data_IF_366924388098
#
_entry.id   IF_366924388098
#
_cell.length_a   1.000
_cell.length_b   1.000
_cell.length_c   1.000
_cell.angle_alpha   90.00
_cell.angle_beta   90.00
_cell.angle_gamma   90.00
#
_symmetry.space_group_name_H-M   'P 1'
#
loop_
_entity.id
_entity.type
_entity.pdbx_description
1 polymer ?
#
# COMPACT_ATOMS: atom_id res chain seq x y z
N UNK A 1 -1.55 4.80 -17.73
CA UNK A 1 -2.88 5.15 -17.94
C UNK A 1 -3.84 6.69 -17.74
N UNK A 2 -4.66 6.79 -18.55
CA UNK A 2 -5.14 8.20 -18.87
C UNK A 2 -6.00 8.71 -17.60
N UNK A 3 -6.31 7.76 -16.81
CA UNK A 3 -7.39 7.99 -15.44
C UNK A 3 -6.96 7.61 -14.38
N UNK A 4 -5.26 7.48 -14.02
CA UNK A 4 -5.07 6.97 -12.98
C UNK A 4 -4.63 8.15 -12.30
N UNK A 5 -5.35 8.04 -11.15
CA UNK A 5 -5.61 8.66 -9.32
C UNK A 5 -4.40 8.25 -8.83
N UNK A 6 -3.27 9.07 -7.83
CA UNK A 6 -2.71 8.64 -6.74
C UNK A 6 -3.32 8.44 -6.09
N UNK A 7 -3.77 9.50 -5.52
CA UNK A 7 -4.78 9.23 -4.30
C UNK A 7 -5.98 8.14 -3.72
N UNK A 8 -6.71 7.83 -5.08
CA UNK A 8 -7.46 7.13 -5.22
C UNK A 8 -6.84 5.36 -4.94
N UNK A 9 -5.50 5.37 -5.60
CA UNK A 9 -4.51 4.65 -6.05
C UNK A 9 -4.06 4.29 -4.79
N UNK A 10 -3.57 5.09 -3.58
CA UNK A 10 -2.72 4.95 -2.32
C UNK A 10 -3.80 4.52 -1.36
N UNK A 11 -4.69 5.28 -1.32
CA UNK A 11 -6.11 4.83 -0.91
C UNK A 11 -6.27 2.97 -0.72
N UNK A 12 -6.79 2.75 -2.06
CA UNK A 12 -6.96 1.29 -1.83
C UNK A 12 -6.03 0.50 -1.56
N UNK A 13 -4.49 0.74 -1.57
CA UNK A 13 -3.45 0.31 -1.28
C UNK A 13 -3.53 0.59 0.31
N UNK A 14 -3.58 1.38 1.09
CA UNK A 14 -3.95 0.97 2.89
C UNK A 14 -5.03 0.82 3.05
N UNK A 15 -6.18 0.58 2.38
CA UNK A 15 -7.52 0.00 2.85
C UNK A 15 -7.13 -2.07 3.06
N UNK A 16 -6.60 -2.18 1.97
CA UNK A 16 -6.10 -3.65 1.80
C UNK A 16 -5.11 -3.79 2.79
N UNK A 17 -3.58 -2.91 3.04
CA UNK A 17 -2.87 -3.48 3.81
C UNK A 17 -3.28 -3.33 5.51
N UNK A 18 -4.10 -2.72 5.67
CA UNK A 18 -4.78 -2.37 6.40
C UNK A 18 -5.52 -3.50 7.09
N UNK A 19 -6.42 -4.55 6.33
CA UNK A 19 -6.81 -5.77 6.61
C UNK A 19 -6.07 -7.08 6.77
N UNK A 20 -4.52 -6.66 6.02
CA UNK A 20 -3.54 -7.76 6.40
C UNK A 20 -2.99 -7.58 7.91
N UNK A 21 -2.94 -6.31 8.14
CA UNK A 21 -2.05 -5.78 9.92
C UNK A 21 -3.56 -6.03 11.16
N UNK A 22 -4.54 -6.16 10.24
CA UNK A 22 -5.83 -6.60 11.48
C UNK A 22 -6.04 -8.36 11.50
N UNK A 23 -5.25 -9.21 10.41
CA UNK A 23 -5.51 -10.49 10.44
C UNK A 23 -4.04 -10.86 10.21
N UNK A 24 -3.22 -10.43 10.69
CA UNK A 24 -1.95 -11.25 10.45
C UNK A 24 -1.76 -12.31 12.21
N UNK A 25 -2.70 -11.72 13.29
CA UNK A 25 -2.68 -12.91 14.29
C UNK A 25 -3.36 -14.52 13.62
N UNK A 26 -4.12 -14.13 12.56
CA UNK A 26 -4.49 -15.50 12.01
C UNK A 26 -3.81 -16.49 11.57
N UNK A 27 -2.61 -15.73 10.50
CA UNK A 27 -1.25 -16.35 10.46
C UNK A 27 -0.13 -16.76 11.12
N UNK A 28 0.05 -16.10 12.06
CA UNK A 28 1.02 -16.25 12.97
C UNK A 28 0.77 -17.55 13.92
N UNK A 29 -0.47 -17.56 14.46
CA UNK A 29 -1.86 -19.25 15.07
C UNK A 29 -0.90 -20.37 13.98
N UNK A 30 -0.83 -19.60 12.54
CA UNK A 30 -0.78 -21.15 11.78
C UNK A 30 0.76 -21.65 11.55
N UNK A 31 1.66 -20.58 11.88
CA UNK A 31 3.44 -20.85 11.41
C UNK A 31 4.09 -20.88 12.13
N UNK A 32 5.05 -21.56 12.14
CA UNK A 32 6.56 -22.01 12.93
C UNK A 32 7.63 -20.96 13.04
N UNK A 33 7.64 -20.37 12.23
CA UNK A 33 8.82 -19.29 11.87
C UNK A 33 8.60 -17.64 11.98
N UNK A 34 8.80 -17.71 13.44
CA UNK A 34 8.42 -16.53 14.00
C UNK A 34 9.32 -15.04 13.27
N UNK A 35 10.48 -15.21 12.91
CA UNK A 35 10.74 -14.41 12.42
C UNK A 35 10.36 -13.51 11.52
N UNK A 36 10.48 -14.68 10.19
CA UNK A 36 10.33 -13.93 9.17
C UNK A 36 8.76 -13.81 9.14
N UNK A 37 7.77 -13.63 9.98
CA UNK A 37 6.70 -12.88 10.44
C UNK A 37 6.52 -11.65 10.73
N UNK A 38 7.10 -11.96 11.86
CA UNK A 38 7.62 -10.57 12.61
C UNK A 38 8.49 -9.29 11.17
N UNK A 39 9.30 -9.94 10.71
CA UNK A 39 9.42 -8.62 9.48
C UNK A 39 8.91 -8.52 8.98
N UNK A 40 7.94 -9.45 8.31
CA UNK A 40 6.99 -8.67 7.25
C UNK A 40 5.51 -7.79 8.06
N UNK A 41 5.67 -8.02 8.96
CA UNK A 41 4.62 -7.23 9.78
C UNK A 41 5.11 -5.89 10.27
N UNK A 42 6.59 -5.91 10.88
CA UNK A 42 7.03 -4.34 10.90
C UNK A 42 7.32 -3.81 9.61
N UNK A 43 7.68 -4.55 8.93
CA UNK A 43 7.36 -3.76 6.80
C UNK A 43 6.12 -3.13 6.59
N UNK A 44 5.43 -4.27 6.83
CA UNK A 44 3.64 -3.93 6.30
C UNK A 44 3.16 -2.72 7.05
N UNK A 45 3.74 -2.47 8.29
CA UNK A 45 3.23 -1.54 9.25
C UNK A 45 4.27 0.03 9.09
N UNK A 46 5.86 0.61 9.13
CA UNK A 46 6.43 1.03 7.75
C UNK A 46 5.70 1.68 6.90
N UNK A 47 5.47 0.60 6.09
CA UNK A 47 4.56 0.96 4.86
C UNK A 47 3.30 1.91 4.61
N UNK A 48 2.59 1.35 5.53
CA UNK A 48 1.10 1.68 6.17
C UNK A 48 1.54 3.48 6.35
N UNK A 49 2.33 3.35 7.30
CA UNK A 49 2.80 5.06 7.97
C UNK A 49 3.09 5.87 7.32
N UNK A 50 4.18 5.12 6.09
CA UNK A 50 4.97 6.27 5.06
C UNK A 50 3.87 6.54 3.80
N UNK A 51 2.33 5.56 3.54
CA UNK A 51 1.51 5.87 3.23
C UNK A 51 0.16 7.21 3.73
N UNK A 52 -0.10 6.69 4.94
CA UNK A 52 -0.88 7.60 5.74
C UNK A 52 -0.45 9.11 6.38
N UNK A 53 1.28 9.26 5.92
CA UNK A 53 1.51 10.03 5.71
C UNK A 53 1.54 10.88 4.49
N UNK A 54 1.35 10.55 3.68
CA UNK A 54 1.33 11.32 2.50
C UNK A 54 -0.30 11.75 1.36
N UNK A 55 -0.98 10.45 2.47
CA UNK A 55 -2.80 11.08 1.65
C UNK A 55 -2.78 12.10 2.86
N UNK A 56 -2.20 12.13 3.97
CA UNK A 56 -2.89 13.07 5.05
C UNK A 56 -4.49 12.24 5.77
N UNK A 57 -4.44 10.98 5.70
CA UNK A 57 -5.64 10.45 5.90
C UNK A 57 -5.94 10.97 7.28
N UNK A 58 -6.77 11.64 7.42
CA UNK A 58 -7.89 12.09 9.10
C UNK A 58 -8.34 10.34 9.43
N UNK A 59 -8.52 10.11 10.32
CA UNK A 59 -9.09 8.66 10.76
C UNK A 59 -10.48 8.47 10.63
N UNK A 60 -10.44 7.63 9.17
CA UNK A 60 -11.79 7.31 8.91
C UNK A 60 -12.07 7.53 7.33
N UNK A 61 -10.80 7.91 6.62
CA UNK A 61 -10.95 8.77 5.12
C UNK A 61 -10.92 7.20 4.46
N UNK A 62 -10.60 6.07 4.67
CA UNK A 62 -9.71 5.34 3.71
C UNK A 62 -11.46 4.14 4.02
N UNK A 63 -11.60 3.24 2.58
CA UNK A 63 -12.50 2.78 1.73
C UNK A 63 -12.84 1.73 2.56
N UNK A 64 -13.52 1.23 3.94
CA UNK A 64 -13.97 0.27 4.22
C UNK A 64 -13.59 -1.26 3.91
N UNK A 65 -12.77 -1.93 4.01
CA UNK A 65 -12.92 -3.68 3.98
C UNK A 65 -13.38 -4.26 4.74
N UNK A 66 -14.27 -5.20 4.56
CA UNK A 66 -14.89 -5.97 5.89
C UNK A 66 -13.93 -6.44 6.42
N UNK A 67 -14.04 -6.11 8.26
CA UNK A 67 -13.55 -6.31 9.02
C UNK A 67 -13.61 -7.99 9.75
N UNK A 68 -14.84 -8.86 8.99
CA UNK A 68 -15.27 -10.00 9.63
C UNK A 68 -14.44 -10.88 10.23
N UNK A 69 -14.29 -11.16 11.40
CA UNK A 69 -13.72 -12.07 11.80
C UNK A 69 -13.05 -13.69 11.31
N UNK A 70 -11.64 -13.69 10.82
CA UNK A 70 -11.79 -15.39 10.05
C UNK A 70 -11.80 -16.80 11.06
N UNK A 71 -13.48 -16.81 10.88
CA UNK A 71 -14.05 -18.62 12.04
C UNK A 71 -13.41 -19.00 11.01
N UNK A 72 -12.50 -19.96 11.21
CA UNK A 72 -12.57 -21.47 10.76
C UNK A 72 -11.87 -22.15 11.65
N UNK A 73 -12.96 -23.64 11.30
CA UNK A 73 -12.77 -24.34 12.14
C UNK A 73 -12.15 -25.52 12.31
N UNK A 74 -11.51 -26.05 11.03
CA UNK A 74 -10.75 -27.29 10.63
C UNK A 74 -9.20 -26.88 10.43
N UNK A 75 -8.51 -27.88 10.64
CA UNK A 75 -6.96 -27.43 11.02
C UNK A 75 -7.00 -27.46 8.97
N UNK A 76 -7.20 -28.21 8.51
CA UNK A 76 -7.46 -28.48 7.26
C UNK A 76 -7.30 -27.02 6.40
N UNK A 77 -8.05 -26.12 6.61
CA UNK A 77 -9.27 -25.17 6.27
C UNK A 77 -8.46 -24.20 6.85
N UNK A 78 -8.07 -23.94 8.20
CA UNK A 78 -6.79 -23.05 8.63
C UNK A 78 -5.68 -22.50 8.24
N UNK A 79 -4.79 -24.05 7.48
CA UNK A 79 -3.91 -23.61 6.71
C UNK A 79 -4.05 -23.18 5.10
N UNK A 80 -5.18 -23.85 4.64
CA UNK A 80 -5.28 -23.33 3.59
C UNK A 80 -5.68 -22.02 3.32
N UNK A 81 -6.42 -21.48 4.44
CA UNK A 81 -6.39 -19.99 4.56
C UNK A 81 -5.02 -18.95 4.72
N UNK A 82 -4.33 -19.75 5.77
CA UNK A 82 -3.12 -19.07 5.91
C UNK A 82 -2.31 -19.10 4.60
N UNK A 83 -2.35 -20.05 3.87
CA UNK A 83 -1.29 -20.34 2.37
C UNK A 83 -2.34 -19.09 1.77
N UNK A 84 -3.66 -19.27 0.95
CA UNK A 84 -3.95 -18.35 0.87
C UNK A 84 -4.10 -16.83 0.66
N UNK A 85 -3.97 -16.52 1.74
CA UNK A 85 -3.69 -14.97 2.35
C UNK A 85 -2.17 -14.68 2.25
N UNK A 86 -1.45 -15.40 2.60
CA UNK A 86 -0.14 -15.49 1.81
C UNK A 86 0.33 -14.96 0.60
N UNK A 87 -0.22 -16.13 -0.06
CA UNK A 87 -0.47 -16.13 -1.58
C UNK A 87 -0.78 -14.82 -2.19
N UNK A 88 -1.96 -14.06 -1.52
CA UNK A 88 -2.47 -12.79 -2.45
C UNK A 88 -2.02 -11.65 -1.70
N UNK A 89 -1.15 -11.85 -0.27
CA UNK A 89 -0.22 -10.88 -0.20
C UNK A 89 0.82 -10.59 -0.93
N UNK A 90 1.42 -11.41 -1.44
CA UNK A 90 2.79 -11.23 -2.18
C UNK A 90 2.49 -10.62 -3.66
N UNK A 91 1.22 -11.03 -4.23
CA UNK A 91 0.19 -10.53 -5.11
C UNK A 91 0.15 -8.36 -5.41
N UNK A 92 -0.53 -8.36 -4.00
CA UNK A 92 -0.95 -7.28 -3.91
C UNK A 92 1.01 -6.33 -3.22
N UNK A 93 1.50 -7.02 -2.72
CA UNK A 93 2.87 -6.42 -2.66
C UNK A 93 3.35 -6.21 -3.76
N UNK A 94 3.66 -7.05 -4.57
CA UNK A 94 3.99 -6.86 -6.19
C UNK A 94 3.68 -5.48 -7.32
N UNK A 95 2.00 -5.36 -7.08
CA UNK A 95 1.25 -4.41 -7.88
C UNK A 95 1.28 -2.89 -6.90
N UNK A 96 1.93 -3.01 -5.91
CA UNK A 96 1.78 -1.92 -4.87
C UNK A 96 2.73 -1.01 -4.67
N UNK A 97 4.27 -2.08 -4.80
CA UNK A 97 5.52 -1.84 -5.84
C UNK A 97 5.55 -0.80 -6.91
N UNK A 98 5.17 -1.50 -8.14
CA UNK A 98 4.26 -1.37 -9.37
C UNK A 98 4.07 0.08 -9.48
N UNK A 99 3.12 0.20 -8.70
CA UNK A 99 2.03 1.15 -8.55
C UNK A 99 2.90 2.30 -8.08
N UNK A 100 4.26 2.27 -7.13
CA UNK A 100 4.65 3.33 -6.42
C UNK A 100 5.19 4.08 -6.81
N UNK A 101 5.81 2.80 -7.65
CA UNK A 101 7.28 2.94 -8.97
C UNK A 101 6.50 4.26 -10.13
N UNK A 102 5.55 3.59 -10.33
CA UNK A 102 4.92 4.46 -10.73
C UNK A 102 4.59 6.03 -10.68
N UNK A 103 4.21 6.13 -9.79
CA UNK A 103 3.68 7.52 -9.22
C UNK A 103 5.33 8.41 -8.69
N UNK A 104 6.46 7.31 -8.39
CA UNK A 104 7.97 8.19 -8.25
C UNK A 104 8.23 8.92 -9.68
N UNK A 105 7.94 7.70 -10.82
CA UNK A 105 8.68 8.46 -11.67
C UNK A 105 7.94 9.28 -12.82
N UNK A 106 6.46 9.23 -12.38
CA UNK A 106 5.91 10.42 -13.01
C UNK A 106 5.79 12.00 -11.97
N UNK A 107 6.27 11.87 -10.77
CA UNK A 107 6.69 12.94 -10.44
C UNK A 107 7.71 13.38 -10.44
N UNK A 108 8.85 12.66 -10.76
CA UNK A 108 10.31 12.93 -11.14
C UNK A 108 10.07 13.66 -12.60
N UNK A 109 9.40 12.92 -13.36
CA UNK A 109 8.88 13.94 -15.05
C UNK A 109 8.36 15.35 -14.90
N UNK A 110 7.23 15.24 -13.43
CA UNK A 110 6.72 16.61 -13.74
C UNK A 110 8.01 17.74 -13.09
N UNK A 111 8.62 17.62 -12.45
CA UNK A 111 9.59 18.03 -11.30
C UNK A 111 10.31 18.82 -12.83
N UNK A 112 11.10 17.63 -13.47
CA UNK A 112 11.99 18.37 -14.73
C UNK A 112 11.56 18.51 -15.85
N UNK A 113 10.35 19.15 -15.56
CA UNK A 113 9.68 19.64 -16.86
C UNK A 113 9.36 21.23 -16.28
N UNK A 114 9.50 21.70 -15.12
CA UNK A 114 9.16 22.66 -14.47
C UNK A 114 10.34 23.22 -14.60
N UNK A 115 11.50 22.49 -14.61
CA UNK A 115 12.61 23.22 -14.24
C UNK A 115 13.43 23.48 -16.05
N UNK A 116 12.83 23.31 -16.52
CA UNK A 116 13.23 23.66 -18.01
C UNK A 116 12.32 24.31 -18.23
N UNK A 117 11.37 25.17 -18.13
CA UNK A 117 10.83 26.63 -18.36
C UNK A 117 12.17 28.00 -18.22
N UNK A 118 12.23 28.34 -19.36
CA UNK A 118 13.18 29.41 -19.14
C UNK A 118 12.80 30.54 -18.61
N UNK A 119 13.70 30.71 -17.78
CA UNK A 119 13.68 32.01 -16.83
C UNK A 119 13.55 33.46 -17.36
N UNK A 120 12.94 33.41 -19.09
CA UNK A 120 13.01 34.61 -20.24
C UNK A 120 11.36 35.25 -20.52
N UNK A 121 10.94 35.73 -19.41
CA UNK A 121 10.07 36.86 -19.14
C UNK A 121 10.21 37.96 -18.19
N UNK A 122 11.78 38.85 -18.49
CA UNK A 122 11.75 39.86 -17.62
C UNK A 122 12.39 40.39 -18.97
N UNK A 123 12.04 41.08 -19.97
CA UNK A 123 12.50 42.13 -20.49
C UNK A 123 11.49 42.60 -21.35
N UNK A 124 11.61 43.81 -20.64
CA UNK A 124 10.71 45.06 -21.70
C UNK A 124 9.02 45.25 -21.81
N UNK A 125 8.72 46.61 -21.26
CA UNK A 125 7.80 47.72 -21.93
C UNK A 125 8.48 48.88 -20.81
N UNK A 126 8.53 49.81 -21.37
CA UNK A 126 8.48 51.22 -20.76
C UNK A 126 7.16 51.70 -20.86
#
# INVERSE_FOLDING_TARGET
>A
SRNFSTDLCLSRIYSVLTWYKENWSFIENENLTSSLVNDIKQGTKHLLEAINSQLQIADGGADQISSAPLSVRSAWTRKTTAHSILLNFTSVMIDTCRAVNYMSRRKAAHRAKYSKRPADWSSDKN
#
